data_IF_290584852161
#
_entry.id   IF_290584852161
#
_cell.length_a   1.000
_cell.length_b   1.000
_cell.length_c   1.000
_cell.angle_alpha   90.00
_cell.angle_beta   90.00
_cell.angle_gamma   90.00
#
_symmetry.space_group_name_H-M   'P 1'
#
loop_
_entity.id
_entity.type
_entity.pdbx_description
1 polymer ?
#
# COMPACT_ATOMS: atom_id res chain seq x y z
N UNK A 1 3.32 42.35 -17.04
CA UNK A 1 4.05 41.89 -17.65
C UNK A 1 3.92 40.25 -17.72
N UNK A 2 2.87 39.51 -18.01
CA UNK A 2 2.38 38.34 -18.04
C UNK A 2 1.81 37.66 -19.33
N UNK A 3 1.99 39.12 -20.03
CA UNK A 3 1.40 38.50 -21.82
C UNK A 3 2.03 37.74 -22.66
N UNK A 4 3.39 37.46 -21.91
CA UNK A 4 4.29 37.07 -23.37
C UNK A 4 5.27 35.69 -22.76
N UNK A 5 4.78 34.73 -21.86
CA UNK A 5 4.71 33.44 -21.74
C UNK A 5 3.25 32.36 -21.05
N UNK A 6 3.28 31.72 -22.11
CA UNK A 6 2.22 31.08 -21.66
C UNK A 6 2.54 30.34 -20.62
N UNK A 7 1.81 30.20 -19.13
CA UNK A 7 2.39 29.27 -18.58
C UNK A 7 1.00 28.30 -18.58
N UNK A 8 1.76 26.76 -18.49
CA UNK A 8 1.14 25.43 -18.37
C UNK A 8 0.81 24.87 -17.01
N UNK A 9 -0.29 25.42 -16.11
CA UNK A 9 -0.37 24.55 -14.65
C UNK A 9 -0.31 22.54 -15.53
N UNK A 10 0.78 21.95 -14.93
CA UNK A 10 0.76 20.58 -14.95
C UNK A 10 0.99 19.45 -13.24
N UNK A 11 -0.48 18.82 -13.18
CA UNK A 11 -0.84 18.05 -12.17
C UNK A 11 -0.15 17.12 -12.11
N UNK A 12 1.72 16.95 -11.45
CA UNK A 12 2.27 15.63 -11.25
C UNK A 12 2.10 15.26 -10.01
N UNK A 13 1.57 13.88 -9.82
CA UNK A 13 1.83 13.44 -8.44
C UNK A 13 3.33 13.22 -8.39
N UNK A 14 3.31 13.30 -6.69
CA UNK A 14 5.03 13.84 -6.34
C UNK A 14 5.75 12.69 -6.33
N UNK A 15 5.03 11.36 -6.37
CA UNK A 15 5.90 9.87 -6.22
C UNK A 15 5.84 9.26 -7.06
N UNK A 16 5.56 9.98 -8.41
CA UNK A 16 5.58 9.03 -9.37
C UNK A 16 7.71 8.77 -9.80
N UNK A 17 7.67 8.24 -10.39
CA UNK A 17 9.22 7.93 -10.88
C UNK A 17 9.35 8.19 -11.89
N UNK A 18 10.66 9.06 -12.51
CA UNK A 18 11.42 10.14 -13.46
C UNK A 18 10.74 9.30 -14.66
N UNK A 19 10.88 8.34 -14.65
CA UNK A 19 10.66 7.23 -16.13
C UNK A 19 9.06 7.34 -16.25
N UNK A 20 8.03 7.63 -15.52
CA UNK A 20 6.88 7.41 -16.08
C UNK A 20 6.59 8.18 -16.41
N UNK A 21 6.00 7.46 -17.95
CA UNK A 21 5.38 8.67 -18.96
C UNK A 21 3.57 8.54 -19.07
N UNK A 22 3.21 9.47 -19.41
CA UNK A 22 1.38 9.61 -19.51
C UNK A 22 1.26 8.68 -20.60
N UNK A 23 1.64 7.94 -21.94
CA UNK A 23 1.69 6.84 -22.43
C UNK A 23 1.12 5.44 -21.19
N UNK A 24 2.35 5.20 -20.54
CA UNK A 24 2.60 4.23 -19.59
C UNK A 24 1.17 4.48 -18.58
N UNK A 25 1.09 5.31 -18.47
CA UNK A 25 0.00 5.32 -17.41
C UNK A 25 -1.30 4.87 -18.09
N UNK A 26 -1.70 5.92 -18.88
CA UNK A 26 -2.84 5.19 -20.03
C UNK A 26 -2.78 3.67 -19.69
N UNK A 27 -1.91 3.08 -20.33
CA UNK A 27 -2.28 1.29 -20.40
C UNK A 27 -1.72 0.74 -19.31
N UNK A 28 -1.54 1.29 -18.14
CA UNK A 28 -1.70 0.98 -16.60
C UNK A 28 -3.53 0.92 -16.17
N UNK A 29 -4.02 2.30 -16.65
CA UNK A 29 -5.58 2.37 -16.50
C UNK A 29 -6.23 1.13 -17.75
N UNK A 30 -6.21 1.11 -18.44
CA UNK A 30 -6.60 0.58 -19.26
C UNK A 30 -6.66 -0.78 -19.16
N UNK A 31 -5.24 -1.46 -18.27
CA UNK A 31 -5.25 -2.79 -18.05
C UNK A 31 -6.38 -3.22 -16.34
N UNK A 32 -5.96 -1.99 -15.71
CA UNK A 32 -7.08 -1.93 -14.55
C UNK A 32 -8.58 -2.18 -14.82
N UNK A 33 -8.90 -1.18 -16.06
CA UNK A 33 -10.50 -1.44 -16.43
C UNK A 33 -10.89 -2.48 -17.11
N UNK A 34 -9.43 -3.84 -17.61
CA UNK A 34 -9.58 -5.02 -17.80
C UNK A 34 -9.43 -5.69 -17.16
N UNK A 35 -9.26 -5.70 -15.89
CA UNK A 35 -9.22 -6.55 -14.92
C UNK A 35 -10.56 -6.27 -13.99
N UNK A 36 -10.93 -5.20 -13.77
CA UNK A 36 -12.27 -4.49 -13.54
C UNK A 36 -13.57 -5.19 -14.16
N UNK A 37 -13.58 -5.38 -15.38
CA UNK A 37 -14.63 -5.78 -16.29
C UNK A 37 -14.25 -7.59 -16.42
N UNK A 38 -13.09 -7.86 -16.08
CA UNK A 38 -13.33 -9.55 -15.92
C UNK A 38 -12.61 -10.00 -17.36
N UNK A 39 -12.33 -9.29 -18.13
CA UNK A 39 -12.12 -9.76 -19.84
C UNK A 39 -9.91 -10.46 -19.49
N UNK A 40 -10.02 -11.27 -19.04
CA UNK A 40 -8.57 -11.94 -18.82
C UNK A 40 -7.70 -12.10 -19.90
N UNK A 41 -8.50 -12.02 -20.76
CA UNK A 41 -7.24 -12.47 -22.26
C UNK A 41 -6.98 -11.15 -22.24
N UNK A 42 -7.49 -9.88 -22.49
CA UNK A 42 -7.13 -8.59 -22.55
C UNK A 42 -6.43 -8.11 -21.45
N UNK A 43 -6.42 -8.66 -20.30
CA UNK A 43 -5.52 -8.20 -19.24
C UNK A 43 -4.27 -8.54 -19.40
N UNK A 44 -4.11 -10.05 -19.57
CA UNK A 44 -2.91 -10.52 -19.68
C UNK A 44 -2.23 -9.61 -20.98
N UNK A 45 -2.94 -9.41 -22.08
CA UNK A 45 -1.98 -8.67 -23.49
C UNK A 45 -1.54 -7.19 -22.50
N UNK A 46 -2.61 -6.56 -22.19
CA UNK A 46 -2.18 -5.46 -21.80
C UNK A 46 -0.92 -5.58 -20.73
N UNK A 47 -1.11 -6.04 -19.58
CA UNK A 47 -0.06 -6.76 -18.84
C UNK A 47 0.95 -6.57 -19.39
N UNK A 48 1.16 -7.55 -20.22
CA UNK A 48 2.47 -7.76 -20.77
C UNK A 48 3.25 -6.40 -21.54
N UNK A 49 2.00 -5.82 -22.54
CA UNK A 49 2.25 -4.46 -23.02
C UNK A 49 2.92 -3.34 -22.37
N UNK A 50 1.81 -3.30 -21.01
CA UNK A 50 2.46 -2.48 -19.73
C UNK A 50 4.21 -2.46 -19.09
N UNK A 51 4.32 -3.93 -19.20
CA UNK A 51 5.94 -3.99 -19.07
C UNK A 51 6.86 -4.30 -19.83
N UNK A 52 6.52 -4.01 -21.33
CA UNK A 52 7.53 -4.13 -22.33
C UNK A 52 7.40 -2.58 -22.02
N UNK A 53 6.00 -1.50 -22.01
CA UNK A 53 6.60 -0.04 -21.79
C UNK A 53 7.14 0.50 -21.01
N UNK A 54 7.47 -0.40 -19.66
CA UNK A 54 7.39 0.07 -18.28
C UNK A 54 9.34 -0.13 -18.50
N UNK A 55 9.72 -1.50 -19.13
CA UNK A 55 11.29 -1.58 -19.20
C UNK A 55 11.62 -0.77 -20.21
N UNK A 56 11.33 -0.34 -21.31
CA UNK A 56 11.52 0.54 -22.42
C UNK A 56 11.48 2.47 -21.59
N UNK A 57 10.64 2.40 -21.48
CA UNK A 57 11.10 4.06 -20.33
C UNK A 57 12.10 4.10 -19.61
N UNK A 58 12.00 2.45 -18.68
CA UNK A 58 13.27 3.08 -17.70
C UNK A 58 14.76 2.68 -18.05
N UNK A 59 14.72 2.20 -19.69
CA UNK A 59 16.37 1.52 -20.55
C UNK A 59 16.86 3.52 -20.80
N UNK A 60 15.51 3.80 -21.58
CA UNK A 60 15.44 5.89 -21.91
C UNK A 60 16.13 6.58 -21.11
N UNK A 61 15.37 6.34 -19.66
CA UNK A 61 15.63 7.31 -18.66
C UNK A 61 17.24 7.15 -18.02
N UNK A 62 17.81 5.43 -18.29
CA UNK A 62 18.93 5.44 -17.44
C UNK A 62 19.89 5.58 -18.81
N UNK A 63 19.56 5.28 -19.93
CA UNK A 63 20.65 6.15 -21.32
C UNK A 63 21.31 7.38 -21.37
N UNK A 64 20.16 8.38 -20.84
CA UNK A 64 19.83 9.46 -20.86
C UNK A 64 20.02 10.55 -20.21
N UNK A 65 19.97 10.04 -18.87
CA UNK A 65 20.14 10.54 -17.06
C UNK A 65 21.39 9.76 -16.54
N UNK A 66 21.45 8.73 -16.34
CA UNK A 66 22.47 8.21 -15.52
C UNK A 66 23.55 7.40 -15.94
N UNK A 67 23.68 7.32 -17.18
CA UNK A 67 24.99 6.24 -17.84
C UNK A 67 25.55 7.56 -17.77
N UNK A 68 25.78 8.80 -18.01
CA UNK A 68 26.92 9.77 -18.33
C UNK A 68 27.34 9.87 -16.49
N UNK A 69 26.65 9.22 -15.55
CA UNK A 69 26.87 9.28 -13.85
C UNK A 69 28.31 8.78 -13.79
N UNK A 70 28.24 7.74 -14.53
CA UNK A 70 29.06 6.41 -14.28
C UNK A 70 30.55 6.78 -14.43
N UNK A 71 30.69 7.21 -15.48
CA UNK A 71 32.03 7.97 -15.60
C UNK A 71 32.55 9.29 -14.85
N UNK A 72 31.64 10.10 -14.73
CA UNK A 72 31.91 11.29 -14.05
C UNK A 72 31.42 11.20 -12.65
N UNK A 73 30.42 10.32 -12.23
CA UNK A 73 30.27 10.76 -10.32
C UNK A 73 29.62 9.23 -10.26
N UNK A 74 30.98 8.24 -10.02
CA UNK A 74 30.13 6.88 -9.61
C UNK A 74 29.13 6.52 -8.10
N UNK A 75 29.31 7.61 -7.43
CA UNK A 75 28.36 7.92 -6.06
C UNK A 75 27.01 8.09 -6.20
N UNK A 76 26.72 9.55 -7.12
CA UNK A 76 25.43 9.65 -8.01
C UNK A 76 24.85 9.11 -8.60
N UNK A 77 25.69 7.97 -9.57
CA UNK A 77 25.48 6.73 -10.34
C UNK A 77 24.51 5.86 -9.09
N UNK A 78 25.39 5.30 -8.86
CA UNK A 78 25.18 4.44 -7.78
C UNK A 78 24.03 4.84 -6.63
N UNK A 79 23.83 5.71 -6.24
CA UNK A 79 22.25 6.51 -5.71
C UNK A 79 21.32 6.53 -6.83
N UNK A 80 21.38 6.91 -7.66
CA UNK A 80 20.25 6.59 -9.30
C UNK A 80 20.25 5.49 -9.59
N UNK A 81 20.90 4.61 -9.63
CA UNK A 81 20.77 2.84 -9.90
C UNK A 81 19.64 2.33 -8.63
N UNK A 82 19.78 2.90 -7.38
CA UNK A 82 19.44 2.48 -6.12
C UNK A 82 17.50 3.05 -6.62
N UNK A 83 17.34 4.41 -6.33
CA UNK A 83 16.28 5.16 -6.37
C UNK A 83 15.18 4.49 -7.82
N UNK A 84 16.17 4.35 -9.17
CA UNK A 84 15.29 3.66 -10.37
C UNK A 84 15.05 2.07 -9.81
N UNK A 85 15.69 1.46 -9.54
CA UNK A 85 15.57 -0.26 -8.44
C UNK A 85 14.64 -0.41 -7.23
N UNK A 86 14.13 1.04 -6.94
CA UNK A 86 13.20 0.74 -5.65
C UNK A 86 13.96 0.63 -4.26
N UNK A 87 15.36 0.61 -4.30
CA UNK A 87 16.34 0.04 -3.67
C UNK A 87 16.48 1.26 -2.60
N UNK A 88 15.73 2.39 -2.90
CA UNK A 88 15.98 3.29 -2.01
C UNK A 88 14.92 3.27 -0.59
N UNK A 89 14.82 3.11 0.89
CA UNK A 89 14.27 2.99 1.23
C UNK A 89 13.16 4.05 1.26
N UNK A 90 11.68 4.08 0.91
CA UNK A 90 10.84 5.01 0.92
C UNK A 90 10.92 5.71 2.26
N UNK A 91 11.22 7.64 1.87
CA UNK A 91 11.34 8.13 2.91
C UNK A 91 9.86 8.25 3.34
N UNK A 92 9.51 7.66 4.43
CA UNK A 92 8.21 7.79 5.17
C UNK A 92 7.83 9.05 5.90
N UNK A 93 8.76 9.99 5.33
CA UNK A 93 8.10 11.60 6.66
C UNK A 93 7.20 12.03 5.24
N UNK A 94 6.70 11.73 4.37
CA UNK A 94 6.11 12.47 3.20
C UNK A 94 4.69 11.84 3.04
N UNK A 95 4.46 10.48 3.51
CA UNK A 95 3.40 9.91 2.65
C UNK A 95 2.49 9.52 3.76
N UNK A 96 2.09 10.57 4.85
CA UNK A 96 0.58 10.59 5.60
C UNK A 96 -0.08 11.38 5.16
N UNK A 97 0.01 12.54 4.05
CA UNK A 97 -0.91 13.07 3.57
C UNK A 97 -2.53 12.56 3.90
N UNK A 98 -2.33 11.25 3.23
CA UNK A 98 -3.91 10.44 2.85
C UNK A 98 -4.20 10.53 4.22
N UNK A 99 -3.57 10.48 5.50
CA UNK A 99 -4.17 10.51 6.86
C UNK A 99 -4.55 11.93 7.41
N UNK A 100 -4.23 12.64 6.70
CA UNK A 100 -4.85 14.13 7.22
C UNK A 100 -6.10 14.66 7.40
N UNK A 101 -7.07 13.84 6.69
CA UNK A 101 -7.97 13.94 6.76
C UNK A 101 -8.79 13.13 7.65
N UNK A 102 -8.31 12.83 8.79
CA UNK A 102 -8.84 12.12 10.01
C UNK A 102 -8.27 13.70 10.61
N UNK A 103 -7.87 14.37 10.90
CA UNK A 103 -7.84 15.30 12.12
C UNK A 103 -9.09 15.88 12.47
N UNK A 104 -9.71 15.18 13.67
CA UNK A 104 -11.06 16.75 13.83
C UNK A 104 -10.17 17.91 13.98
N UNK A 105 -11.07 18.92 13.03
CA UNK A 105 -10.66 20.28 13.37
C UNK A 105 -11.35 20.71 14.43
N UNK A 106 -10.17 21.13 15.45
CA UNK A 106 -10.00 21.60 16.27
C UNK A 106 -8.83 22.83 17.29
N UNK A 107 -9.21 23.84 17.42
CA UNK A 107 -8.87 24.92 17.57
C UNK A 107 -7.32 25.46 17.70
N UNK A 108 -6.42 26.33 17.28
CA UNK A 108 -5.36 27.37 17.71
C UNK A 108 -4.48 26.47 19.34
N UNK A 109 -3.27 26.64 18.85
CA UNK A 109 -2.04 27.47 19.72
C UNK A 109 -0.53 26.98 18.38
N UNK A 110 -0.26 28.26 18.19
CA UNK A 110 1.05 28.61 18.00
C UNK A 110 2.08 27.92 18.34
N UNK A 111 3.31 27.71 17.70
CA UNK A 111 4.46 27.61 17.69
C UNK A 111 5.44 25.93 17.75
N UNK A 112 5.85 25.56 16.56
CA UNK A 112 7.41 25.30 16.40
C UNK A 112 7.72 24.02 16.68
N UNK A 113 6.88 22.95 17.03
CA UNK A 113 6.93 21.84 16.85
C UNK A 113 6.27 20.55 16.60
N UNK A 114 5.63 20.88 15.29
CA UNK A 114 4.12 20.29 14.70
C UNK A 114 3.91 18.92 14.46
N UNK A 115 5.08 18.51 13.99
CA UNK A 115 5.63 17.04 13.35
C UNK A 115 5.49 15.71 14.81
N UNK A 116 6.25 16.08 15.65
CA UNK A 116 5.96 14.86 16.76
C UNK A 116 4.94 15.11 17.75
N UNK A 117 3.79 16.11 17.98
CA UNK A 117 2.61 16.27 18.61
C UNK A 117 1.63 15.90 17.71
N UNK A 118 1.94 15.81 16.23
CA UNK A 118 0.37 15.46 15.31
C UNK A 118 0.89 14.04 15.31
N UNK A 119 2.12 13.35 15.42
CA UNK A 119 2.40 11.81 15.63
C UNK A 119 1.76 10.90 16.74
N UNK A 120 1.93 12.21 17.84
CA UNK A 120 1.64 11.46 19.08
C UNK A 120 0.24 11.48 19.39
N UNK A 121 -0.82 12.51 18.76
CA UNK A 121 -2.29 12.48 18.79
C UNK A 121 -2.75 11.27 17.74
N UNK A 122 -2.41 11.35 16.84
CA UNK A 122 -2.60 10.54 16.02
C UNK A 122 -2.68 8.96 16.07
N UNK A 123 -1.33 8.58 17.13
CA UNK A 123 -1.37 7.50 17.61
C UNK A 123 -2.40 7.23 18.97
N UNK A 124 -2.47 8.35 19.07
CA UNK A 124 -3.59 7.59 20.58
C UNK A 124 -4.91 8.19 19.97
N UNK A 125 -5.73 8.46 18.99
CA UNK A 125 -6.51 8.73 18.34
C UNK A 125 -7.00 7.48 17.43
N UNK A 126 -5.85 6.35 17.18
CA UNK A 126 -5.98 4.99 16.48
C UNK A 126 -6.05 4.39 17.51
N UNK A 127 -5.52 4.53 18.73
CA UNK A 127 -5.40 3.37 19.69
C UNK A 127 -6.76 3.42 20.60
N UNK A 128 -7.46 4.66 20.60
CA UNK A 128 -9.05 4.66 20.86
C UNK A 128 -10.07 4.57 20.52
N UNK A 129 -9.59 4.48 18.92
CA UNK A 129 -10.74 3.96 18.12
C UNK A 129 -10.65 2.63 18.16
N UNK A 130 -9.96 1.93 18.39
CA UNK A 130 -9.48 0.15 18.70
C UNK A 130 -10.09 -0.09 20.13
N UNK A 131 -10.15 0.76 21.08
CA UNK A 131 -10.67 0.35 22.44
C UNK A 131 -11.88 0.64 22.60
N UNK A 132 -12.51 1.81 21.75
CA UNK A 132 -13.99 2.02 21.61
C UNK A 132 -14.79 0.75 21.98
N UNK A 133 -14.47 0.02 20.96
CA UNK A 133 -15.95 -1.42 20.42
C UNK A 133 -15.34 -1.83 21.58
N UNK A 134 -14.22 -1.87 22.84
CA UNK A 134 -14.10 -3.06 24.08
C UNK A 134 -14.84 -2.68 25.26
N UNK A 135 -15.39 -1.38 25.18
CA UNK A 135 -16.09 -0.64 26.23
C UNK A 135 -17.60 -1.19 26.18
N UNK A 136 -18.40 -1.81 25.43
CA UNK A 136 -19.69 -2.11 24.98
C UNK A 136 -19.62 -4.09 25.15
N UNK A 137 -18.38 -4.47 25.39
CA UNK A 137 -18.32 -5.98 25.64
C UNK A 137 -18.70 -6.28 27.22
N UNK A 138 -19.60 -7.00 27.00
CA UNK A 138 -20.52 -7.63 28.16
C UNK A 138 -20.61 -9.28 28.12
N UNK A 139 -19.82 -9.47 29.38
CA UNK A 139 -19.14 -11.39 29.06
C UNK A 139 -20.83 -11.99 28.94
N UNK A 140 -21.10 -12.95 28.74
CA UNK A 140 -21.77 -13.93 28.73
C UNK A 140 -22.30 -14.06 30.30
N UNK A 141 -23.14 -14.25 30.91
CA UNK A 141 -23.33 -14.86 32.37
C UNK A 141 -23.21 -15.94 32.42
N UNK A 142 -22.34 -16.63 33.24
CA UNK A 142 -22.23 -18.12 33.44
C UNK A 142 -23.40 -19.33 34.04
N UNK A 143 -24.32 -18.56 33.97
CA UNK A 143 -25.37 -19.19 34.40
C UNK A 143 -26.57 -20.59 33.39
N UNK A 144 -26.18 -20.60 32.09
CA UNK A 144 -25.88 -21.77 31.09
C UNK A 144 -25.60 -22.94 31.11
N UNK A 145 -25.41 -22.87 32.75
CA UNK A 145 -24.64 -24.36 33.03
C UNK A 145 -25.31 -25.49 33.43
N UNK A 146 -26.89 -25.33 32.89
CA UNK A 146 -28.08 -26.55 33.85
C UNK A 146 -28.99 -26.17 32.43
N UNK A 147 -29.05 -26.69 31.28
CA UNK A 147 -30.12 -27.00 30.67
C UNK A 147 -30.18 -28.25 29.41
N UNK A 148 -28.76 -28.90 29.60
CA UNK A 148 -29.01 -29.95 28.97
C UNK A 148 -28.38 -31.92 29.80
N UNK A 149 -29.19 -31.79 30.16
CA UNK A 149 -28.83 -33.09 30.67
C UNK A 149 -30.64 -34.09 30.80
N UNK A 150 -30.93 -34.72 29.99
CA UNK A 150 -31.93 -35.68 29.64
C UNK A 150 -31.16 -36.77 28.76
N UNK A 151 -30.74 -37.72 29.53
CA UNK A 151 -30.84 -39.17 29.71
C UNK A 151 -30.09 -40.31 28.43
N UNK A 152 -28.80 -40.61 28.83
CA UNK A 152 -28.20 -41.69 28.98
C UNK A 152 -28.92 -42.95 27.43
N UNK A 153 -27.92 -43.15 27.05
CA UNK A 153 -27.48 -44.68 26.49
C UNK A 153 -26.17 -44.68 26.32
N UNK A 154 -25.19 -45.86 26.76
CA UNK A 154 -24.17 -46.10 26.60
C UNK A 154 -23.90 -47.25 25.35
N UNK A 155 -23.03 -46.62 24.85
CA UNK A 155 -22.08 -48.02 24.53
C UNK A 155 -20.89 -47.56 24.07
N UNK A 156 -19.89 -48.79 24.46
CA UNK A 156 -18.40 -48.80 24.43
C UNK A 156 -17.71 -48.56 23.29
N UNK A 157 -16.70 -48.33 23.30
CA UNK A 157 -15.55 -48.67 22.14
C UNK A 157 -14.86 -50.30 22.41
N UNK A 158 -14.45 -50.90 21.35
CA UNK A 158 -13.44 -51.44 21.68
C UNK A 158 -12.39 -51.01 20.13
N UNK A 159 -10.62 -51.16 20.66
CA UNK A 159 -9.61 -50.77 19.91
C UNK A 159 -9.50 -52.29 19.22
N UNK A 160 -8.91 -52.10 18.13
CA UNK A 160 -7.24 -52.96 17.94
C UNK A 160 -7.34 -52.91 15.92
N UNK A 161 -6.43 -52.95 15.16
CA UNK A 161 -5.67 -52.94 14.69
C UNK A 161 -5.94 -53.88 13.51
N UNK A 162 -5.39 -53.52 11.76
CA UNK A 162 -4.43 -54.23 11.14
C UNK A 162 -4.04 -54.03 9.90
N UNK A 163 -2.43 -53.88 9.59
CA UNK A 163 -1.80 -53.92 8.68
C UNK A 163 -1.81 -54.46 7.91
N UNK A 164 -1.86 -54.04 6.19
CA UNK A 164 -1.58 -55.31 4.91
C UNK A 164 -0.93 -54.35 3.69
N UNK A 165 0.25 -54.41 3.62
CA UNK A 165 0.84 -53.78 2.70
C UNK A 165 0.63 -55.23 1.15
N UNK A 166 0.66 -54.48 0.22
CA UNK A 166 0.83 -55.21 -0.95
C UNK A 166 1.42 -54.24 -2.21
#
# INVERSE_FOLDING_TARGET
>A
MDILLPTKTIKKRLDDPPWMTKHLKSLIEQRQKALAKGHDQLFKSLRNRVNRERKQCRSKYYDSKVSQLEASDPKQWWKSVKYLCGMDPVNHKYDLRHLQSLSPTGDETNETNEGNASLSHLANTINQTFLEPMNVFQPLNSDHSQALNVSGTSNQLPSTITTTES
#
